data_IF_363380995766
#
_entry.id   IF_363380995766
#
_cell.length_a   1.000
_cell.length_b   1.000
_cell.length_c   1.000
_cell.angle_alpha   90.00
_cell.angle_beta   90.00
_cell.angle_gamma   90.00
#
_symmetry.space_group_name_H-M   'P 1'
#
loop_
_entity.id
_entity.type
_entity.pdbx_description
1 polymer ?
#
# COMPACT_ATOMS: atom_id res chain seq x y z
N UNK A 1 3.37 -16.62 -11.03
CA UNK A 1 2.65 -15.70 -11.66
C UNK A 1 2.33 -14.24 -11.57
N UNK A 2 2.84 -13.12 -12.74
CA UNK A 2 3.21 -11.99 -12.60
C UNK A 2 2.17 -11.30 -13.77
N UNK A 3 0.79 -10.81 -13.56
CA UNK A 3 0.31 -10.41 -14.63
C UNK A 3 -0.60 -8.47 -13.74
N UNK A 4 -0.77 -7.88 -15.57
CA UNK A 4 -0.92 -6.16 -14.91
C UNK A 4 -1.65 -5.54 -16.05
N UNK A 5 -2.60 -5.14 -15.94
CA UNK A 5 -3.38 -4.47 -16.81
C UNK A 5 -3.60 -2.98 -16.56
N UNK A 6 -2.98 -1.78 -17.58
CA UNK A 6 -3.50 -0.63 -17.37
C UNK A 6 -1.74 0.12 -17.07
N UNK A 7 -0.46 -0.76 -16.61
CA UNK A 7 0.52 -0.61 -16.19
C UNK A 7 1.97 -1.38 -16.67
N UNK A 8 2.47 -0.82 -16.38
CA UNK A 8 4.14 -1.93 -17.08
C UNK A 8 4.31 -2.68 -16.11
N UNK A 9 3.90 -3.68 -16.52
CA UNK A 9 4.04 -5.08 -15.65
C UNK A 9 5.62 -5.02 -14.96
N UNK A 10 6.66 -4.62 -15.96
CA UNK A 10 7.94 -4.89 -15.18
C UNK A 10 7.80 -3.96 -14.20
N UNK A 11 7.57 -3.04 -13.82
CA UNK A 11 7.18 -1.66 -12.50
C UNK A 11 6.63 -2.74 -11.29
N UNK A 12 6.01 -3.82 -11.34
CA UNK A 12 5.34 -4.39 -10.63
C UNK A 12 6.17 -5.85 -10.39
N UNK A 13 7.05 -6.08 -10.88
CA UNK A 13 8.51 -7.09 -10.55
C UNK A 13 9.46 -6.00 -9.70
N UNK A 14 9.73 -5.29 -10.10
CA UNK A 14 10.31 -3.96 -9.08
C UNK A 14 9.62 -3.79 -7.97
N UNK A 15 8.30 -3.27 -8.33
CA UNK A 15 8.48 -3.26 -6.62
C UNK A 15 7.94 -4.17 -5.71
N UNK A 16 7.41 -5.49 -6.08
CA UNK A 16 7.62 -6.90 -5.67
C UNK A 16 9.09 -7.07 -5.13
N UNK A 17 9.97 -6.77 -5.67
CA UNK A 17 11.41 -7.10 -5.11
C UNK A 17 11.56 -6.44 -3.63
N UNK A 18 11.28 -4.85 -4.44
CA UNK A 18 11.71 -3.80 -3.16
C UNK A 18 11.09 -4.08 -1.84
N UNK A 19 10.22 -4.42 -2.00
CA UNK A 19 8.92 -5.34 -0.80
C UNK A 19 9.03 -6.57 0.00
N UNK A 20 9.93 -7.57 -0.50
CA UNK A 20 10.36 -8.34 -0.01
C UNK A 20 11.65 -8.25 0.39
N UNK A 21 12.79 -7.32 -0.31
CA UNK A 21 13.69 -6.83 0.48
C UNK A 21 13.67 -5.98 1.67
N UNK A 22 12.52 -4.87 1.61
CA UNK A 22 12.58 -4.14 2.64
C UNK A 22 11.71 -4.26 3.97
N UNK A 23 10.51 -4.82 3.12
CA UNK A 23 9.62 -5.63 4.67
C UNK A 23 9.55 -7.11 5.09
N UNK A 24 10.95 -7.71 4.19
CA UNK A 24 11.09 -9.46 4.77
C UNK A 24 9.45 -10.14 4.59
N UNK A 25 9.07 -9.54 3.49
CA UNK A 25 7.80 -10.84 2.51
C UNK A 25 8.42 -11.42 1.86
N UNK A 26 7.62 -12.40 1.69
CA UNK A 26 7.65 -13.22 0.39
C UNK A 26 6.41 -13.39 -0.63
N UNK A 27 6.89 -13.50 -2.07
CA UNK A 27 5.82 -13.41 -2.73
C UNK A 27 5.93 -14.43 -3.81
N UNK A 28 6.89 -15.60 -3.45
CA UNK A 28 7.35 -16.79 -4.00
C UNK A 28 6.65 -17.57 -4.93
N UNK A 29 5.33 -17.98 -3.70
CA UNK A 29 4.20 -19.10 -3.71
C UNK A 29 3.10 -18.22 -4.42
N UNK A 30 3.12 -16.92 -4.42
CA UNK A 30 1.50 -16.47 -4.75
C UNK A 30 1.82 -15.94 -6.52
N UNK A 31 0.43 -16.04 -6.73
CA UNK A 31 -0.08 -15.30 -8.03
C UNK A 31 -0.37 -14.48 -8.19
N UNK A 32 0.26 -13.29 -8.73
CA UNK A 32 -0.22 -11.68 -8.96
C UNK A 32 -0.63 -11.14 -10.00
N UNK A 33 -1.85 -10.39 -9.98
CA UNK A 33 -2.52 -10.07 -11.05
C UNK A 33 -3.07 -8.94 -10.32
N UNK A 34 -2.41 -7.45 -11.23
CA UNK A 34 -3.08 -6.50 -10.32
C UNK A 34 -3.72 -5.42 -11.44
N UNK A 35 -4.13 -4.77 -11.57
CA UNK A 35 -5.20 -4.15 -12.57
C UNK A 35 -5.31 -2.48 -12.24
N UNK A 36 -5.08 -1.66 -13.23
CA UNK A 36 -5.93 -0.21 -13.07
C UNK A 36 -7.48 0.08 -13.28
N UNK A 37 -8.39 0.16 -12.63
CA UNK A 37 -9.40 0.53 -12.65
C UNK A 37 -10.05 1.54 -13.70
N UNK A 38 -11.39 1.07 -14.20
CA UNK A 38 -12.15 2.01 -15.45
C UNK A 38 -11.06 2.06 -16.82
N UNK A 39 -10.69 0.68 -16.93
CA UNK A 39 -10.03 0.74 -18.08
C UNK A 39 -8.85 1.48 -18.50
N UNK A 40 -8.30 2.69 -17.20
CA UNK A 40 -7.14 3.64 -17.50
C UNK A 40 -5.82 2.95 -17.90
N UNK A 41 -4.93 3.51 -18.82
CA UNK A 41 -3.35 3.19 -19.15
C UNK A 41 -2.65 4.33 -18.66
N UNK A 42 -1.99 3.99 -17.08
CA UNK A 42 -1.42 4.85 -16.37
C UNK A 42 0.37 4.54 -16.58
N UNK A 43 1.17 5.34 -17.07
CA UNK A 43 2.72 5.44 -16.97
C UNK A 43 3.16 6.60 -15.95
N UNK A 44 2.65 6.45 -15.04
CA UNK A 44 3.22 7.75 -14.04
C UNK A 44 4.15 7.30 -12.64
N UNK A 45 4.74 7.69 -11.67
CA UNK A 45 5.46 7.28 -11.23
C UNK A 45 4.57 7.60 -9.45
N UNK A 46 4.31 8.06 -10.17
CA UNK A 46 3.54 8.88 -8.84
C UNK A 46 2.59 7.19 -8.18
N UNK A 47 1.99 6.56 -9.39
CA UNK A 47 1.22 5.55 -8.96
C UNK A 47 1.52 4.44 -7.95
N UNK A 48 3.13 4.64 -8.06
CA UNK A 48 3.87 3.27 -7.61
C UNK A 48 3.16 3.10 -5.85
N UNK A 49 2.96 4.18 -5.14
CA UNK A 49 2.55 4.32 -3.70
C UNK A 49 1.11 3.74 -3.81
N UNK A 50 0.45 3.49 -4.77
CA UNK A 50 -0.93 3.09 -4.75
C UNK A 50 -0.93 1.73 -4.68
N UNK A 51 0.00 1.26 -5.75
CA UNK A 51 0.15 -0.34 -5.86
C UNK A 51 1.12 -0.88 -5.03
N UNK A 52 1.74 -0.09 -4.32
CA UNK A 52 2.04 -0.72 -3.14
C UNK A 52 1.66 -0.80 -2.24
N UNK A 53 0.67 0.30 -1.65
CA UNK A 53 -0.95 -0.14 -0.82
C UNK A 53 -2.02 -1.44 -1.26
N UNK A 54 -2.08 -1.27 -2.58
CA UNK A 54 -3.26 -2.28 -3.09
C UNK A 54 -2.11 -3.69 -2.55
N UNK A 55 -0.91 -3.98 -3.18
CA UNK A 55 -0.55 -5.26 -2.96
C UNK A 55 -0.46 -5.90 -1.34
N UNK A 56 -0.08 -4.84 -0.50
CA UNK A 56 0.21 -4.87 0.76
C UNK A 56 -1.16 -5.31 1.59
N UNK A 57 -2.03 -4.57 1.20
CA UNK A 57 -3.57 -5.12 1.56
C UNK A 57 -4.16 -6.12 0.87
N UNK A 58 -3.76 -7.09 -0.14
CA UNK A 58 -3.92 -8.05 -0.46
C UNK A 58 -3.20 -9.08 0.31
N UNK A 59 -1.83 -9.05 0.89
CA UNK A 59 -1.13 -9.63 1.32
C UNK A 59 -1.51 -9.72 2.46
N UNK A 60 -1.99 -9.46 3.25
CA UNK A 60 -2.13 -9.01 4.54
C UNK A 60 -3.82 -9.57 4.79
N UNK A 61 -4.54 -9.12 3.64
CA UNK A 61 -5.79 -9.21 3.35
C UNK A 61 -6.87 -8.62 4.64
N UNK A 62 -6.14 -7.28 4.29
CA UNK A 62 -6.48 -6.19 5.43
C UNK A 62 -6.96 -5.06 4.03
N UNK A 63 -8.75 -4.64 4.38
CA UNK A 63 -9.10 -3.37 3.55
C UNK A 63 -8.01 -2.49 3.64
N UNK A 64 -8.19 -1.71 2.57
CA UNK A 64 -7.77 0.20 2.61
C UNK A 64 -8.95 0.66 3.22
N UNK A 65 -8.04 2.09 3.64
CA UNK A 65 -9.10 3.01 4.27
C UNK A 65 -10.54 3.26 2.68
N UNK A 66 -11.43 3.20 2.98
CA UNK A 66 -12.30 3.58 1.12
C UNK A 66 -12.30 4.55 0.72
N UNK A 67 -11.86 5.49 1.16
CA UNK A 67 -11.72 6.50 0.50
C UNK A 67 -10.55 7.60 1.30
N UNK A 68 -9.22 6.22 1.27
CA UNK A 68 -7.77 6.97 0.94
C UNK A 68 -6.90 6.98 -0.23
N UNK A 69 -6.48 8.43 -0.77
CA UNK A 69 -5.72 8.52 -2.15
C UNK A 69 -4.46 8.25 -1.58
N UNK A 70 -3.41 7.76 -2.68
CA UNK A 70 -1.91 7.13 -2.42
C UNK A 70 -1.67 8.09 -3.66
N UNK A 71 -0.35 8.82 -3.46
CA UNK A 71 0.74 9.12 -4.76
C UNK A 71 2.25 9.07 -4.09
N UNK A 72 3.13 8.65 -5.05
CA UNK A 72 4.46 9.08 -4.74
C UNK A 72 5.11 7.73 -5.52
N UNK A 73 6.53 8.22 -5.91
CA UNK A 73 7.42 7.37 -6.02
C UNK A 73 8.24 6.28 -5.31
N UNK A 74 8.42 4.84 -5.52
CA UNK A 74 8.80 4.42 -4.46
C UNK A 74 10.65 4.06 -5.11
N UNK A 75 11.69 3.84 -4.59
CA UNK A 75 12.87 4.14 -5.36
C UNK A 75 13.75 2.42 -4.95
N UNK A 76 14.47 2.38 -5.15
CA UNK A 76 15.04 0.84 -5.48
C UNK A 76 15.42 0.56 -3.96
N UNK A 77 15.74 1.36 -2.86
CA UNK A 77 16.10 1.42 -1.18
C UNK A 77 15.00 1.45 -0.37
N UNK A 78 13.55 1.58 -1.10
CA UNK A 78 12.42 1.76 -0.42
C UNK A 78 12.22 2.88 -0.08
N UNK A 79 12.95 3.82 -0.12
CA UNK A 79 11.97 5.17 -0.08
C UNK A 79 11.15 5.95 -0.95
N UNK A 80 10.22 7.09 0.00
CA UNK A 80 9.18 7.74 -0.93
C UNK A 80 9.30 8.54 -0.98
N UNK A 81 9.63 9.09 -2.60
CA UNK A 81 9.92 9.80 -3.20
C UNK A 81 8.62 11.01 -3.81
N UNK A 82 9.16 12.41 -3.74
CA UNK A 82 8.00 13.33 -4.08
C UNK A 82 8.04 12.65 -6.08
N UNK A 83 7.00 13.30 -6.29
CA UNK A 83 6.04 13.23 -7.88
C UNK A 83 5.79 14.95 -8.00
N UNK A 84 5.55 15.05 -9.39
CA UNK A 84 5.12 16.24 -9.31
C UNK A 84 3.66 16.45 -9.41
N UNK A 85 3.24 17.78 -8.52
CA UNK A 85 1.60 18.14 -8.85
C UNK A 85 1.56 17.68 -7.34
N UNK A 86 2.11 17.49 -5.97
CA UNK A 86 1.65 17.69 -4.73
C UNK A 86 0.58 18.76 -4.26
N UNK A 87 0.75 19.97 -4.51
CA UNK A 87 0.21 20.70 -4.01
C UNK A 87 -1.35 20.48 -4.95
N UNK A 88 -1.56 20.07 -6.06
CA UNK A 88 -2.67 20.09 -6.67
C UNK A 88 -3.20 18.67 -6.49
N UNK A 89 -2.69 17.68 -6.21
CA UNK A 89 -2.95 16.43 -5.72
C UNK A 89 -3.47 16.50 -4.12
N UNK A 90 -2.95 17.24 -3.25
CA UNK A 90 -3.48 17.31 -2.20
C UNK A 90 -4.94 18.19 -1.87
N UNK A 91 -4.74 19.19 -2.79
CA UNK A 91 -5.72 20.37 -3.04
C UNK A 91 -6.84 19.22 -3.64
N UNK A 92 -6.90 18.99 -4.83
CA UNK A 92 -8.25 18.35 -5.17
C UNK A 92 -8.44 17.07 -4.29
N UNK A 93 -7.64 16.11 -3.40
CA UNK A 93 -8.27 15.08 -2.85
C UNK A 93 -9.11 15.48 -1.72
N UNK A 94 -9.04 16.85 -1.21
CA UNK A 94 -9.21 17.68 0.09
C UNK A 94 -10.94 17.92 -0.34
N UNK A 95 -10.50 19.06 -1.32
CA UNK A 95 -11.97 19.08 -2.50
C UNK A 95 -13.14 17.94 -2.30
N UNK A 96 -12.49 16.83 -2.91
CA UNK A 96 -13.60 15.50 -3.10
C UNK A 96 -13.80 14.98 -2.38
N UNK A 97 -13.16 15.38 -0.56
CA UNK A 97 -13.54 14.27 0.50
C UNK A 97 -12.66 13.35 0.76
N UNK A 98 -11.48 13.13 -0.21
CA UNK A 98 -10.63 11.88 -0.09
C UNK A 98 -10.26 12.25 1.69
N UNK A 99 -10.20 11.04 2.19
CA UNK A 99 -9.01 10.95 3.61
C UNK A 99 -8.81 9.49 3.86
N UNK A 100 -7.70 8.84 4.37
CA UNK A 100 -6.43 9.79 4.65
C UNK A 100 -5.63 9.58 2.94
N UNK A 101 -4.87 11.20 3.82
CA UNK A 101 -3.97 11.07 2.25
C UNK A 101 -2.52 10.88 2.38
N UNK A 102 -2.22 9.67 1.67
CA UNK A 102 -0.70 9.15 2.22
C UNK A 102 0.09 9.30 0.81
N UNK A 103 0.91 10.33 1.03
CA UNK A 103 1.64 10.56 0.06
C UNK A 103 3.65 11.03 0.65
N UNK A 104 4.48 11.44 -0.22
CA UNK A 104 5.63 11.36 0.15
C UNK A 104 5.56 12.97 1.16
N UNK A 105 6.75 12.65 2.39
CA UNK A 105 7.00 13.45 2.98
C UNK A 105 7.13 14.49 2.99
N UNK A 106 6.49 16.14 3.23
CA UNK A 106 7.35 16.98 2.38
C UNK A 106 8.37 18.10 3.36
N UNK A 107 8.55 17.61 4.06
CA UNK A 107 9.78 18.13 4.94
C UNK A 107 8.89 19.23 5.76
N UNK A 108 8.03 20.00 5.57
CA UNK A 108 7.31 20.92 6.24
C UNK A 108 5.94 20.82 7.19
N UNK A 109 4.93 19.75 6.52
CA UNK A 109 3.93 19.44 7.32
C UNK A 109 3.99 17.89 8.52
N UNK A 110 4.69 17.54 8.25
CA UNK A 110 5.32 16.27 9.41
C UNK A 110 4.18 15.50 8.70
N UNK A 111 3.27 15.09 7.27
CA UNK A 111 1.83 14.70 7.41
C UNK A 111 2.60 14.01 6.10
N UNK A 112 2.93 12.42 5.92
CA UNK A 112 3.38 11.93 5.03
C UNK A 112 4.79 10.94 5.26
N UNK A 113 5.02 9.75 3.98
CA UNK A 113 5.53 8.88 4.92
C UNK A 113 7.06 9.17 3.91
N UNK A 114 8.18 8.52 4.18
CA UNK A 114 9.29 8.39 3.83
C UNK A 114 9.70 7.26 3.12
N UNK A 115 9.32 6.08 3.56
CA UNK A 115 9.49 4.78 3.97
C UNK A 115 8.18 3.75 3.58
N UNK A 116 8.57 2.67 2.74
CA UNK A 116 7.62 1.38 2.81
C UNK A 116 7.38 0.81 4.20
N UNK A 117 8.83 1.21 5.32
CA UNK A 117 8.33 0.67 6.54
C UNK A 117 7.09 1.09 7.30
N UNK A 118 7.28 2.86 7.01
CA UNK A 118 6.16 3.73 7.49
C UNK A 118 4.67 3.53 6.76
N UNK A 119 4.49 2.88 5.71
CA UNK A 119 3.46 3.01 5.02
C UNK A 119 2.63 1.69 5.55
N UNK A 120 3.39 0.84 5.68
CA UNK A 120 3.21 -0.69 6.78
C UNK A 120 2.71 -0.38 7.78
N UNK A 121 3.56 0.45 8.57
CA UNK A 121 3.22 0.81 10.25
C UNK A 121 1.89 1.72 9.73
N UNK A 122 1.62 2.66 9.35
CA UNK A 122 0.34 3.42 9.41
C UNK A 122 -0.72 2.62 8.58
N UNK A 123 -0.81 1.69 7.34
CA UNK A 123 -1.83 1.38 6.99
C UNK A 123 -2.35 -0.34 7.95
N UNK A 124 -1.08 -1.15 8.34
CA UNK A 124 -0.88 -2.65 8.88
C UNK A 124 -0.10 -2.87 10.01
N UNK A 125 -0.42 -2.17 10.62
CA UNK A 125 0.44 -1.91 11.95
C UNK A 125 0.12 -3.06 13.09
N UNK A 126 -1.44 -3.55 12.31
CA UNK A 126 -1.98 -4.83 13.37
C UNK A 126 -1.37 -6.70 12.35
N UNK A 127 -0.81 -6.35 11.45
CA UNK A 127 -0.17 -7.30 10.60
C UNK A 127 1.50 -7.68 10.75
N UNK A 128 1.77 -6.79 11.49
CA UNK A 128 3.19 -7.65 12.26
C UNK A 128 3.06 -8.35 13.50
N UNK A 129 1.73 -8.20 14.15
CA UNK A 129 1.30 -9.71 15.39
C UNK A 129 1.13 -10.88 14.98
N UNK A 130 0.79 -11.06 13.61
CA UNK A 130 0.41 -12.05 13.11
C UNK A 130 1.61 -13.30 13.03
N UNK A 131 2.45 -13.02 13.27
CA UNK A 131 3.96 -14.24 12.96
C UNK A 131 4.55 -14.50 14.16
N UNK A 132 3.62 -14.50 15.00
CA UNK A 132 3.86 -15.74 15.91
C UNK A 132 2.77 -15.75 17.59
N UNK A 133 1.31 -15.94 17.01
CA UNK A 133 0.56 -16.66 17.91
C UNK A 133 -0.74 -17.55 17.26
N UNK A 134 -0.42 -18.29 17.32
CA UNK A 134 -1.39 -19.55 16.73
C UNK A 134 -2.80 -19.35 16.48
N UNK A 135 -3.29 -19.50 15.01
CA UNK A 135 -4.76 -19.47 14.80
C UNK A 135 -5.75 -19.74 15.71
N UNK A 136 -6.62 -18.98 15.77
CA UNK A 136 -7.77 -19.32 16.69
C UNK A 136 -8.19 -20.32 15.93
N UNK A 137 -9.03 -21.95 16.05
CA UNK A 137 -9.56 -22.67 15.28
C UNK A 137 -11.22 -22.50 15.35
N UNK A 138 -11.71 -22.57 13.86
CA UNK A 138 -12.82 -21.73 13.72
C UNK A 138 -14.14 -22.46 15.15
N UNK A 139 -13.80 -23.62 15.98
CA UNK A 139 -14.41 -23.77 17.29
C UNK A 139 -14.06 -23.43 18.51
N UNK A 140 -13.41 -22.01 18.63
CA UNK A 140 -13.33 -21.62 19.77
C UNK A 140 -14.53 -20.57 20.10
N UNK A 141 -14.96 -21.27 21.53
CA UNK A 141 -16.14 -20.50 21.70
C UNK A 141 -16.34 -18.77 22.02
N UNK A 142 -16.74 -18.19 21.99
CA UNK A 142 -17.18 -16.59 21.73
C UNK A 142 -17.06 -16.47 23.00
N UNK A 143 -16.05 -15.66 23.42
CA UNK A 143 -16.46 -14.84 25.13
C UNK A 143 -17.44 -14.28 25.16
N UNK A 144 -18.01 -14.15 26.94
CA UNK A 144 -19.16 -14.26 26.91
C UNK A 144 -19.59 -11.96 26.92
N UNK A 145 -20.38 -11.85 26.50
CA UNK A 145 -21.02 -10.22 25.71
C UNK A 145 -20.89 -9.95 27.58
N UNK A 146 -19.76 -8.91 28.03
CA UNK A 146 -20.24 -8.45 29.41
C UNK A 146 -21.30 -7.02 28.90
N UNK A 147 -22.17 -6.64 29.67
CA UNK A 147 -22.97 -5.87 29.68
C UNK A 147 -22.80 -4.92 30.24
#
# INVERSE_FOLDING_TARGET
RRAGLGFDVNRLHVLLAVLEKRLRLSFAQADIYAKVGGGLKLAEPGMDLALVAALLSSFYDVPLPERAVFWGEVDLNGQVRPVAGHAVRETQAKRLGYKPLIHPADGESGYGVRTLEEVQQALFARGRGGAGKGGRSPHDPKPPISQ
#
